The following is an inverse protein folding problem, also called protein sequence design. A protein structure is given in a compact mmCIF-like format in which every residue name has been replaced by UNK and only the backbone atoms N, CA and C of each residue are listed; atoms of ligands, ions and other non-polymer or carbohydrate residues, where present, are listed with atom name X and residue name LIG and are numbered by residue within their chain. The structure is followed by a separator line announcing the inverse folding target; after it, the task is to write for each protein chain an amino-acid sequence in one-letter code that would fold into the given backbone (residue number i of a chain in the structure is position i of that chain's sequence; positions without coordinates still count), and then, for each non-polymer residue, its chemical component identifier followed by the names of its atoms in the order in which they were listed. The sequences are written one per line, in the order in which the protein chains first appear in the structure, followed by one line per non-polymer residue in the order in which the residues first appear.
data_IF_726670345487
#
_entry.id   IF_726670345487
#
_cell.length_a   1.000
_cell.length_b   1.000
_cell.length_c   1.000
_cell.angle_alpha   90.00
_cell.angle_beta   90.00
_cell.angle_gamma   90.00
#
_symmetry.space_group_name_H-M   'P 1'
#
loop_
_entity.id
_entity.type
_entity.pdbx_description
1 polymer ?
#
# COMPACT_ATOMS: atom_id res chain seq x y z
N UNK A 1 0.42 10.71 -16.49
CA UNK A 1 -1.05 10.91 -16.50
C UNK A 1 -1.30 9.23 -16.86
N UNK A 2 -0.29 8.74 -18.03
CA UNK A 2 -0.88 7.32 -18.68
C UNK A 2 -0.54 5.90 -17.40
N UNK A 3 0.57 6.28 -16.67
CA UNK A 3 0.53 5.37 -15.54
C UNK A 3 -0.76 5.24 -14.64
N UNK A 4 -1.34 6.39 -14.00
CA UNK A 4 -2.27 6.85 -13.12
C UNK A 4 -3.42 5.70 -13.61
N UNK A 5 -4.11 6.45 -15.06
CA UNK A 5 -4.97 5.58 -15.63
C UNK A 5 -5.09 3.91 -15.31
N UNK A 6 -3.48 3.67 -16.01
CA UNK A 6 -3.78 1.90 -15.75
C UNK A 6 -3.94 1.40 -14.50
N UNK A 7 -3.28 2.04 -13.47
CA UNK A 7 -3.01 1.53 -12.07
C UNK A 7 -4.25 1.91 -11.36
N UNK A 8 -4.93 2.89 -11.22
CA UNK A 8 -6.49 3.08 -10.99
C UNK A 8 -7.30 1.75 -11.71
N UNK A 9 -7.26 1.67 -13.12
CA UNK A 9 -8.52 0.57 -13.83
C UNK A 9 -7.70 -0.41 -13.34
N UNK A 10 -6.88 -0.99 -13.34
CA UNK A 10 -6.35 -2.46 -12.75
C UNK A 10 -6.99 -2.48 -11.48
N UNK A 11 -6.65 -1.50 -10.36
CA UNK A 11 -7.42 -1.68 -9.27
C UNK A 11 -8.37 -1.62 -8.96
N UNK A 12 -9.46 -1.30 -9.79
CA UNK A 12 -10.89 -1.10 -9.73
C UNK A 12 -11.55 -2.39 -10.28
N UNK A 13 -10.59 -2.69 -11.47
CA UNK A 13 -10.99 -4.25 -12.39
C UNK A 13 -11.07 -5.59 -10.90
N UNK A 14 -9.91 -5.39 -9.69
CA UNK A 14 -9.26 -6.21 -9.14
C UNK A 14 -10.43 -6.13 -7.65
N UNK A 15 -10.82 -4.92 -7.01
CA UNK A 15 -12.20 -5.05 -6.27
C UNK A 15 -13.34 -5.22 -7.12
N UNK A 16 -13.88 -4.72 -7.92
CA UNK A 16 -14.61 -5.54 -8.73
C UNK A 16 -15.04 -7.08 -8.94
N UNK A 17 -13.99 -8.08 -9.26
CA UNK A 17 -13.46 -8.81 -10.08
C UNK A 17 -13.61 -10.08 -8.13
N UNK A 18 -13.17 -9.56 -7.34
CA UNK A 18 -12.94 -10.13 -6.22
C UNK A 18 -13.95 -9.86 -5.52
N UNK A 19 -14.55 -8.41 -5.42
CA UNK A 19 -16.02 -8.24 -4.23
C UNK A 19 -15.05 -8.03 -2.52
N UNK A 20 -13.98 -8.03 -2.19
CA UNK A 20 -13.69 -8.43 -1.21
C UNK A 20 -13.46 -7.19 -0.78
N UNK A 21 -13.83 -7.13 0.83
CA UNK A 21 -13.55 -6.09 1.57
C UNK A 21 -11.87 -5.88 2.13
N UNK A 22 -11.15 -6.97 1.96
CA UNK A 22 -10.13 -6.90 2.51
C UNK A 22 -8.99 -6.48 1.14
N UNK A 23 -9.18 -6.91 0.15
CA UNK A 23 -8.64 -6.05 -1.26
C UNK A 23 -9.15 -4.55 -1.37
N UNK A 24 -10.25 -3.92 -1.09
CA UNK A 24 -10.36 -2.73 -0.63
C UNK A 24 -9.96 -1.96 0.45
N UNK A 25 -9.91 -2.36 1.22
CA UNK A 25 -9.22 -2.12 2.67
C UNK A 25 -7.51 -2.31 2.04
N UNK A 26 -6.87 -3.01 1.67
CA UNK A 26 -5.66 -2.81 0.97
C UNK A 26 -5.54 -1.74 0.39
N UNK A 27 -6.20 -1.48 -0.77
CA UNK A 27 -6.19 -0.12 -1.64
C UNK A 27 -6.48 1.11 -1.10
N UNK A 28 -7.30 1.50 -0.14
CA UNK A 28 -7.47 2.29 1.10
C UNK A 28 -5.85 2.14 1.55
N UNK A 29 -5.34 1.80 2.46
CA UNK A 29 -4.11 1.43 2.41
C UNK A 29 -3.02 2.12 1.86
N UNK A 30 -2.83 1.89 0.59
CA UNK A 30 -1.68 2.05 -0.12
C UNK A 30 -1.98 3.84 -0.71
N UNK A 31 -3.28 4.43 -0.52
CA UNK A 31 -3.56 5.84 -0.47
C UNK A 31 -3.18 6.39 0.58
N UNK A 32 -3.81 5.74 1.73
CA UNK A 32 -2.75 6.41 2.90
C UNK A 32 -1.47 6.46 2.78
N UNK A 33 -0.88 5.37 2.57
CA UNK A 33 0.74 5.47 3.24
C UNK A 33 1.47 6.29 1.94
N UNK A 34 0.81 6.70 0.78
CA UNK A 34 1.23 7.28 -0.41
C UNK A 34 0.96 8.68 -0.01
N UNK A 35 -0.34 9.05 0.45
CA UNK A 35 -0.42 10.50 1.37
C UNK A 35 0.41 10.74 2.77
N UNK A 36 0.53 9.86 3.02
CA UNK A 36 1.09 9.99 4.59
C UNK A 36 2.82 9.85 4.00
N UNK A 37 3.38 9.55 3.36
CA UNK A 37 4.67 10.19 2.28
C UNK A 37 4.59 11.51 1.84
N UNK A 38 3.83 11.94 1.60
CA UNK A 38 3.41 12.96 0.74
C UNK A 38 3.43 14.57 2.10
N UNK A 39 2.76 13.84 2.67
CA UNK A 39 2.78 14.84 4.12
C UNK A 39 3.76 15.14 5.04
N UNK A 40 4.89 13.96 5.11
CA UNK A 40 6.03 13.70 5.90
C UNK A 40 7.11 14.90 5.02
N UNK A 41 6.95 14.42 3.61
CA UNK A 41 8.07 15.18 2.79
C UNK A 41 7.95 16.97 3.03
N UNK A 42 6.22 17.33 3.07
CA UNK A 42 6.29 18.47 3.69
C UNK A 42 6.51 18.93 4.92
N UNK A 43 6.77 18.30 5.63
CA UNK A 43 7.52 18.81 7.09
C UNK A 43 8.98 18.80 6.81
N UNK A 44 9.37 17.47 6.31
CA UNK A 44 11.21 16.87 6.69
C UNK A 44 11.64 18.23 5.23
N UNK A 45 11.08 18.41 4.28
CA UNK A 45 11.61 19.65 3.23
C UNK A 45 12.82 19.14 2.73
N UNK A 46 13.49 18.18 2.83
CA UNK A 46 14.61 17.68 2.55
C UNK A 46 14.99 17.58 1.03
N UNK A 47 15.97 18.38 0.33
CA UNK A 47 16.58 18.88 -0.96
C UNK A 47 16.61 17.42 -1.38
N UNK A 48 16.11 17.05 -3.22
CA UNK A 48 16.80 15.54 -3.76
C UNK A 48 17.84 16.10 -3.90
N UNK A 49 18.79 14.99 -4.73
CA UNK A 49 19.93 15.56 -5.57
C UNK A 49 20.51 16.18 -6.21
N UNK A 50 21.19 17.14 -6.31
CA UNK A 50 21.31 18.26 -7.06
C UNK A 50 21.86 18.00 -8.44
N UNK A 51 21.44 17.05 -8.76
CA UNK A 51 21.50 16.58 -10.60
C UNK A 51 19.86 16.22 -11.23
N UNK A 52 18.94 16.49 -9.85
CA UNK A 52 17.61 16.02 -10.30
C UNK A 52 16.93 16.60 -11.28
N UNK A 53 16.44 16.47 -12.21
CA UNK A 53 15.53 17.35 -13.12
C UNK A 53 14.14 17.99 -12.55
N UNK A 54 13.70 17.54 -11.22
CA UNK A 54 12.63 18.65 -10.16
C UNK A 54 13.00 18.98 -9.15
N UNK A 55 13.10 20.08 -8.85
CA UNK A 55 12.68 20.86 -7.46
C UNK A 55 11.63 20.28 -6.61
N UNK A 56 12.16 19.45 -5.85
CA UNK A 56 10.86 18.95 -4.88
C UNK A 56 11.26 17.71 -3.97
N UNK A 57 10.65 18.01 -2.76
CA UNK A 57 11.34 16.95 -1.45
C UNK A 57 11.73 15.86 -1.74
N UNK A 58 12.22 15.52 -1.23
CA UNK A 58 12.62 13.89 -1.70
C UNK A 58 12.25 12.58 -0.47
N UNK A 59 12.23 13.43 0.90
CA UNK A 59 12.34 12.51 2.20
C UNK A 59 11.10 12.81 2.67
N UNK A 60 10.44 10.97 2.64
CA UNK A 60 10.79 10.17 2.18
C UNK A 60 10.94 9.62 0.95
N UNK A 61 11.47 8.80 -0.14
CA UNK A 61 10.97 8.34 -1.23
C UNK A 61 9.41 7.75 -1.23
N UNK A 62 8.45 8.32 -2.00
CA UNK A 62 6.85 7.70 -2.05
C UNK A 62 7.07 6.66 -2.71
N UNK A 63 7.45 6.27 -3.99
CA UNK A 63 7.42 5.35 -4.61
C UNK A 63 8.46 4.58 -3.77
N UNK A 64 8.96 4.59 -3.08
CA UNK A 64 10.03 3.53 -2.32
C UNK A 64 8.93 2.73 -1.07
N UNK A 65 7.97 3.91 -0.20
CA UNK A 65 7.01 3.81 0.47
C UNK A 65 6.05 3.06 -0.04
N UNK A 66 5.32 3.42 -1.14
CA UNK A 66 4.16 2.84 -1.61
C UNK A 66 4.23 1.25 -2.16
N UNK A 67 5.87 1.33 -3.23
CA UNK A 67 6.12 -0.16 -3.36
C UNK A 67 6.47 -1.18 -2.38
N UNK A 68 7.19 -0.48 -1.00
CA UNK A 68 7.57 -1.66 -0.01
C UNK A 68 6.16 -1.67 0.77
N UNK A 69 5.18 -0.85 1.13
CA UNK A 69 3.90 -1.22 1.40
C UNK A 69 3.04 -2.29 0.89
N UNK A 70 3.06 -2.43 -0.64
CA UNK A 70 2.45 -2.67 -1.50
C UNK A 70 3.49 -4.53 -1.02
N UNK A 71 4.52 -4.51 -1.47
CA UNK A 71 5.61 -6.01 -0.95
C UNK A 71 4.94 -6.58 0.44
N UNK A 72 5.29 -5.63 1.29
CA UNK A 72 4.78 -6.16 2.82
C UNK A 72 3.83 -6.76 3.06
N UNK A 73 2.88 -5.84 2.68
CA UNK A 73 1.58 -6.14 3.05
C UNK A 73 0.77 -7.25 2.22
N UNK A 74 1.19 -7.21 0.89
CA UNK A 74 0.79 -9.12 0.26
C UNK A 74 2.15 -9.82 0.86
N UNK A 75 2.65 -9.92 1.30
CA UNK A 75 3.74 -11.00 2.51
C UNK A 75 3.06 -11.35 3.71
N UNK A 76 2.51 -10.45 4.88
CA UNK A 76 1.63 -10.69 5.49
C UNK A 76 0.56 -11.00 5.11
N UNK A 77 -0.43 -11.17 4.17
CA UNK A 77 -1.66 -11.35 3.62
C UNK A 77 -1.37 -12.55 3.61
N UNK A 78 -0.47 -12.99 2.69
CA UNK A 78 0.07 -14.62 1.78
C UNK A 78 0.54 -15.52 3.29
N UNK A 79 0.99 -14.83 4.19
CA UNK A 79 1.34 -16.14 5.48
C UNK A 79 0.45 -15.95 6.78
N UNK A 80 -0.98 -15.14 6.56
CA UNK A 80 -1.50 -15.10 7.87
C UNK A 80 -3.63 -15.08 7.12
N UNK A 81 -3.38 -14.50 6.09
CA UNK A 81 -4.72 -14.82 5.36
C UNK A 81 -5.12 -16.00 4.66
N UNK A 82 -6.11 -16.91 4.42
CA UNK A 82 -6.70 -17.54 3.34
C UNK A 82 -6.44 -17.04 2.06
N UNK A 83 -6.25 -17.63 0.88
CA UNK A 83 -6.39 -16.99 -0.38
C UNK A 83 -7.69 -17.26 -0.46
N UNK A 84 -7.92 -15.68 -1.07
CA UNK A 84 -9.35 -15.57 -1.51
C UNK A 84 -9.92 -16.52 -2.51
N UNK A 85 -11.04 -16.91 -1.94
CA UNK A 85 -12.06 -17.82 -3.13
C UNK A 85 -11.81 -17.93 -4.84
N UNK A 86 -11.99 -16.33 -4.97
CA UNK A 86 -11.83 -15.84 -6.53
C UNK A 86 -10.66 -15.32 -6.94
N UNK A 87 -9.46 -15.72 -6.78
CA UNK A 87 -7.99 -16.32 -7.09
C UNK A 87 -7.49 -17.23 -6.94
N UNK A 88 -6.61 -17.57 -8.01
CA UNK A 88 -5.83 -18.60 -8.34
C UNK A 88 -4.85 -19.43 -6.50
N UNK A 89 -5.11 -20.37 -6.36
CA UNK A 89 -4.14 -21.13 -5.04
C UNK A 89 -3.03 -20.03 -5.12
N UNK A 90 -2.37 -20.41 -6.61
CA UNK A 90 -0.71 -19.52 -5.84
C UNK A 90 -0.66 -18.50 -5.43
N UNK A 91 -1.84 -17.61 -5.76
CA UNK A 91 -1.56 -16.79 -5.21
C UNK A 91 -1.15 -16.63 -3.75
N UNK A 92 -0.83 -17.50 -2.70
CA UNK A 92 0.12 -17.42 -1.74
C UNK A 92 1.62 -16.92 -2.05
N UNK A 93 1.79 -17.42 -3.08
CA UNK A 93 3.53 -17.09 -3.96
C UNK A 93 3.68 -15.40 -4.37
N UNK A 94 2.32 -14.80 -4.59
CA UNK A 94 2.77 -13.28 -4.47
C UNK A 94 3.95 -12.65 -4.17
N UNK A 95 4.43 -12.73 -2.93
CA UNK A 95 5.57 -12.46 -2.43
C UNK A 95 6.76 -12.38 -3.37
N UNK A 96 6.67 -13.73 -3.17
CA UNK A 96 7.92 -14.07 -4.68
C UNK A 96 8.30 -13.50 -5.80
N UNK A 97 7.47 -12.78 -5.90
CA UNK A 97 7.53 -11.46 -7.29
C UNK A 97 7.12 -10.33 -6.80
N UNK A 98 6.50 -10.19 -5.79
CA UNK A 98 5.96 -8.53 -5.67
C UNK A 98 7.81 -7.89 -4.95
N UNK A 99 8.40 -8.97 -3.40
CA UNK A 99 9.19 -8.37 -3.42
C UNK A 99 10.30 -7.91 -3.99
N UNK A 100 11.04 -9.29 -4.75
CA UNK A 100 11.93 -8.33 -5.95
C UNK A 100 11.44 -7.38 -6.78
N UNK A 101 10.41 -7.18 -7.21
CA UNK A 101 9.87 -5.96 -8.23
C UNK A 101 9.77 -4.65 -7.22
N UNK A 102 9.52 -4.53 -6.17
CA UNK A 102 9.56 -3.77 -4.82
C UNK A 102 11.33 -3.26 -4.68
N UNK A 103 11.97 -4.64 -4.66
CA UNK A 103 13.28 -4.05 -4.54
C UNK A 103 14.12 -3.52 -5.82
N UNK A 104 13.67 -3.74 -6.83
CA UNK A 104 14.01 -3.26 -7.90
C UNK A 104 13.52 -1.84 -8.29
N UNK A 105 12.28 -1.27 -7.92
CA UNK A 105 11.79 0.31 -7.86
C UNK A 105 12.56 1.25 -6.84
N UNK A 106 12.40 0.07 -5.73
CA UNK A 106 13.60 1.23 -4.64
C UNK A 106 14.81 1.57 -5.25
N UNK A 107 15.77 0.48 -5.54
CA UNK A 107 17.29 0.64 -6.13
C UNK A 107 17.13 1.29 -7.58
N UNK A 108 15.96 1.55 -8.16
CA UNK A 108 16.60 2.15 -9.36
C UNK A 108 15.98 3.89 -8.99
N UNK A 109 15.15 4.08 -7.80
CA UNK A 109 15.10 5.42 -7.41
C UNK A 109 16.13 6.19 -7.56
N UNK A 110 17.36 5.30 -7.23
CA UNK A 110 18.87 5.62 -6.99
C UNK A 110 19.85 5.80 -7.70
N UNK A 111 19.52 4.48 -8.42
CA UNK A 111 20.53 4.59 -9.92
C UNK A 111 19.96 5.76 -11.14
N UNK A 112 19.17 5.95 -11.07
CA UNK A 112 18.53 6.57 -11.94
C UNK A 112 18.72 8.45 -11.64
N UNK A 113 19.19 8.99 -10.23
CA UNK A 113 19.65 9.64 -9.46
C UNK A 113 18.14 10.38 -9.39
N UNK A 114 17.48 9.86 -8.99
CA UNK A 114 16.03 10.23 -8.19
C UNK A 114 15.70 10.69 -6.90
N UNK A 115 16.75 9.92 -5.99
CA UNK A 115 16.78 10.21 -4.50
C UNK A 115 17.92 8.95 -4.36
N UNK A 116 18.48 9.59 -2.91
CA UNK A 116 19.50 9.38 -2.01
C UNK A 116 19.44 7.89 -1.69
N UNK A 117 20.30 7.09 -1.36
CA UNK A 117 19.82 6.26 -0.16
C UNK A 117 19.32 6.13 1.04
N UNK A 118 19.80 7.13 1.90
CA UNK A 118 18.46 7.60 2.98
C UNK A 118 16.71 8.08 2.47
N UNK A 119 16.70 8.20 1.61
CA UNK A 119 15.46 8.87 1.18
C UNK A 119 14.74 7.81 0.80
N UNK A 120 15.66 6.63 0.07
CA UNK A 120 14.53 5.34 -0.32
C UNK A 120 14.85 4.65 0.87
N UNK A 121 15.91 3.92 1.70
CA UNK A 121 15.90 3.74 3.02
C UNK A 121 14.08 4.30 4.12
N UNK A 122 14.53 5.30 4.46
CA UNK A 122 13.10 6.14 4.77
C UNK A 122 12.23 5.46 4.47
N UNK A 123 11.84 5.64 3.11
CA UNK A 123 10.74 6.01 2.37
C UNK A 123 10.59 3.87 2.86
N UNK A 124 11.04 3.16 2.27
CA UNK A 124 11.16 1.50 2.99
C UNK A 124 10.72 1.31 4.31
N UNK A 125 11.21 2.00 5.00
CA UNK A 125 10.77 2.15 6.65
C UNK A 125 9.68 2.48 6.94
N UNK A 126 9.32 3.34 5.86
CA UNK A 126 7.46 3.63 6.41
C UNK A 126 6.97 3.07 5.73
N UNK A 127 6.99 2.16 4.22
CA UNK A 127 6.13 1.21 3.59
C UNK A 127 5.42 0.31 4.78
N UNK A 128 7.10 -0.54 4.99
CA UNK A 128 6.65 -1.45 5.95
C UNK A 128 6.21 -1.45 7.41
N UNK A 129 6.42 -0.64 7.91
CA UNK A 129 6.29 -0.14 9.03
C UNK A 129 4.27 0.21 9.02
N UNK A 130 4.00 0.92 7.90
CA UNK A 130 2.42 1.49 7.53
C UNK A 130 1.93 0.15 7.02
N UNK A 131 2.40 -0.70 6.82
CA UNK A 131 1.72 -1.79 6.20
C UNK A 131 1.35 -2.81 6.75
N UNK A 132 2.31 -2.86 8.05
CA UNK A 132 2.32 -4.19 9.12
C UNK A 132 1.25 -3.00 10.10
N UNK A 133 0.91 -2.18 10.47
CA UNK A 133 0.29 -1.41 11.28
C UNK A 133 -1.18 -1.72 10.68
N UNK A 134 -1.24 -1.06 9.39
CA UNK A 134 -2.77 -1.29 8.63
C UNK A 134 -3.12 -2.86 8.81
N UNK A 135 -1.92 -3.85 8.42
CA UNK A 135 -2.32 -5.46 8.35
C UNK A 135 -3.11 -6.08 9.73
N UNK A 136 -2.50 -4.85 10.63
CA UNK A 136 -2.52 -5.74 11.89
C UNK A 136 -3.99 -5.26 12.58
N UNK A 137 -4.40 -3.64 11.84
CA UNK A 137 -5.88 -3.37 12.36
C UNK A 137 -6.62 -4.35 11.51
N UNK A 138 -6.41 -4.87 10.29
CA UNK A 138 -7.02 -5.74 9.59
C UNK A 138 -7.47 -6.95 10.42
N UNK A 139 -6.58 -7.63 10.62
CA UNK A 139 -7.08 -9.12 11.17
C UNK A 139 -7.42 -8.68 12.79
N UNK A 140 -6.85 -7.71 13.74
CA UNK A 140 -7.25 -7.40 15.01
C UNK A 140 -8.86 -7.48 14.84
N UNK A 141 -9.54 -6.89 13.66
CA UNK A 141 -10.66 -6.26 13.65
C UNK A 141 -11.88 -7.52 13.10
N UNK A 142 -11.18 -8.24 12.56
CA UNK A 142 -11.74 -9.87 12.02
C UNK A 142 -11.40 -10.75 13.22
N UNK A 143 -11.06 -10.48 14.16
CA UNK A 143 -10.93 -11.84 15.24
C UNK A 143 -11.72 -10.67 16.61
N UNK A 144 -12.75 -9.94 15.96
CA UNK A 144 -14.10 -9.43 16.78
C UNK A 144 -13.77 -8.24 18.20
N UNK A 145 -12.44 -7.68 18.10
CA UNK A 145 -11.93 -6.77 18.99
C UNK A 145 -12.71 -5.28 17.79
N UNK A 146 -13.60 -4.52 18.21
CA UNK A 146 -14.30 -3.32 17.13
C UNK A 146 -13.40 -2.37 16.78
N UNK A 147 -12.35 -2.42 15.36
CA UNK A 147 -11.98 -1.02 15.46
C UNK A 147 -12.30 -1.16 14.29
N UNK A 148 -12.52 0.15 13.40
CA UNK A 148 -12.76 1.24 12.82
C UNK A 148 -13.34 0.37 11.89
N UNK A 149 -12.73 -0.58 10.97
CA UNK A 149 -13.73 -1.65 9.63
C UNK A 149 -14.94 -2.93 10.17
N UNK A 150 -14.49 -3.12 11.53
CA UNK A 150 -16.23 -3.99 12.39
C UNK A 150 -17.24 -2.84 12.32
N UNK A 151 -17.15 -1.90 12.53
CA UNK A 151 -17.93 -0.51 12.73
C UNK A 151 -18.78 0.02 11.55
N UNK A 152 -17.25 -0.19 10.53
CA UNK A 152 -17.90 0.26 9.28
C UNK A 152 -19.16 -0.73 8.57
N UNK A 153 -18.41 -1.88 8.44
CA UNK A 153 -18.96 -3.11 8.30
C UNK A 153 -20.58 -3.13 8.79
N UNK A 154 -20.67 -3.33 10.09
CA UNK A 154 -21.90 -3.28 10.76
C UNK A 154 -22.75 -1.92 10.58
N UNK A 155 -22.08 -0.93 10.36
CA UNK A 155 -22.71 0.18 9.87
C UNK A 155 -23.65 0.12 8.59
N UNK A 156 -23.18 -0.23 7.63
CA UNK A 156 -22.91 -0.48 5.73
C UNK A 156 -23.70 -1.50 6.08
N UNK A 157 -23.59 -3.22 6.61
CA UNK A 157 -24.85 -3.79 6.84
C UNK A 157 -26.23 -3.15 7.49
N UNK A 158 -26.31 -2.50 8.19
CA UNK A 158 -27.66 -1.68 8.89
C UNK A 158 -27.88 -0.91 7.85
N UNK A 159 -27.10 0.09 7.53
CA UNK A 159 -28.01 0.84 6.14
C UNK A 159 -28.24 0.18 5.25
N UNK A 160 -27.71 -0.92 4.71
CA UNK A 160 -28.42 -1.77 3.52
C UNK A 160 -29.54 -2.51 3.81
N UNK A 161 -29.76 -3.35 5.40
CA UNK A 161 -30.47 -3.82 5.53
C UNK A 161 -32.14 -2.90 6.12
N UNK A 162 -31.57 -1.73 6.33
CA UNK A 162 -32.71 -0.50 7.02
C UNK A 162 -33.14 0.51 5.61
N UNK A 163 -33.47 -0.19 4.88
CA UNK A 163 -34.79 0.07 3.99
C UNK A 163 -35.91 1.37 4.54
N UNK A 164 -36.46 2.20 4.66
CA UNK A 164 -38.02 2.31 4.75
C UNK A 164 -38.52 1.66 4.32
#
# INVERSE_FOLDING_TARGET
QQTSVIVTTLALAACLHTRSAGVLYFGAGSIACAATAKLIKQVIRQGRPAHGRKVSYGMPSTHSSSCTFFAAYATLASLYLPVHPRLHPAAIYAPLVMVPWASLIVSSRVWLGYHTWPQVAAGTALGVVFASVWFRLWIEDAGGVRTLGGMLEGWLDDWLKGSW
#
